data_IF_417973244826
#
_entry.id   IF_417973244826
#
_cell.length_a   1.000
_cell.length_b   1.000
_cell.length_c   1.000
_cell.angle_alpha   90.00
_cell.angle_beta   90.00
_cell.angle_gamma   90.00
#
_symmetry.space_group_name_H-M   'P 1'
#
loop_
_entity.id
_entity.type
_entity.pdbx_description
1 polymer ?
#
# COMPACT_ATOMS: atom_id res chain seq x y z
N UNK A 1 3.17 -11.71 -26.94
CA UNK A 1 2.08 -12.58 -26.31
C UNK A 1 1.01 -11.98 -27.55
N UNK A 2 -0.13 -12.37 -27.91
CA UNK A 2 -1.07 -12.35 -28.45
C UNK A 2 -2.02 -10.74 -27.75
N UNK A 3 -1.95 -9.94 -27.92
CA UNK A 3 -3.03 -8.76 -27.30
C UNK A 3 -4.01 -9.35 -27.09
N UNK A 4 -4.95 -10.14 -28.01
CA UNK A 4 -5.82 -10.45 -27.65
C UNK A 4 -5.94 -11.35 -26.35
N UNK A 5 -5.00 -12.20 -26.51
CA UNK A 5 -4.92 -13.34 -25.28
C UNK A 5 -4.46 -12.25 -23.90
N UNK A 6 -3.86 -10.98 -24.08
CA UNK A 6 -3.74 -9.88 -22.69
C UNK A 6 -4.65 -9.68 -22.49
N UNK A 7 -6.11 -8.97 -23.20
CA UNK A 7 -7.02 -8.70 -22.48
C UNK A 7 -7.82 -9.80 -22.48
N UNK A 8 -7.51 -11.11 -22.53
CA UNK A 8 -8.53 -11.64 -21.94
C UNK A 8 -8.06 -12.08 -20.81
N UNK A 9 -6.67 -12.26 -20.10
CA UNK A 9 -6.15 -12.49 -19.25
C UNK A 9 -6.30 -11.39 -18.42
N UNK A 10 -6.17 -9.88 -18.64
CA UNK A 10 -6.35 -8.57 -18.22
C UNK A 10 -8.14 -8.53 -17.86
N UNK A 11 -9.00 -8.83 -18.12
CA UNK A 11 -10.74 -9.18 -18.03
C UNK A 11 -10.89 -10.13 -17.06
N UNK A 12 -10.30 -11.34 -16.91
CA UNK A 12 -10.09 -12.24 -16.30
C UNK A 12 -9.62 -12.18 -14.82
N UNK A 13 -8.13 -11.48 -14.46
CA UNK A 13 -8.04 -11.04 -13.66
C UNK A 13 -8.79 -9.97 -12.81
N UNK A 14 -9.57 -9.00 -13.59
CA UNK A 14 -10.53 -8.24 -12.67
C UNK A 14 -11.65 -8.47 -12.50
N UNK A 15 -12.10 -9.49 -12.81
CA UNK A 15 -13.24 -10.05 -12.16
C UNK A 15 -12.85 -11.10 -11.27
N UNK A 16 -11.62 -11.68 -11.03
CA UNK A 16 -11.63 -12.42 -9.91
C UNK A 16 -10.68 -11.21 -9.13
N UNK A 17 -10.34 -10.32 -9.10
CA UNK A 17 -9.81 -9.40 -8.20
C UNK A 17 -10.93 -8.83 -7.26
N UNK A 18 -11.87 -8.43 -7.53
CA UNK A 18 -12.97 -8.11 -6.53
C UNK A 18 -13.00 -9.30 -5.27
N UNK A 19 -13.73 -10.43 -5.59
CA UNK A 19 -13.82 -11.37 -4.73
C UNK A 19 -12.57 -11.65 -3.92
N UNK A 20 -11.61 -11.93 -4.59
CA UNK A 20 -10.35 -12.35 -3.65
C UNK A 20 -9.78 -11.14 -2.91
N UNK A 21 -9.76 -10.11 -3.03
CA UNK A 21 -9.61 -8.60 -2.33
C UNK A 21 -10.13 -8.66 -1.41
N UNK A 22 -11.92 -8.73 -1.25
CA UNK A 22 -12.88 -8.48 -0.22
C UNK A 22 -12.58 -9.77 0.40
N UNK A 23 -12.33 -11.02 0.33
CA UNK A 23 -11.97 -12.44 0.96
C UNK A 23 -10.16 -12.50 2.17
N UNK A 24 -9.65 -11.54 1.36
CA UNK A 24 -8.52 -11.63 1.80
C UNK A 24 -8.10 -10.23 3.02
N UNK A 25 -8.92 -9.00 2.51
CA UNK A 25 -9.10 -7.87 3.64
C UNK A 25 -9.97 -8.45 4.76
N UNK A 26 -10.88 -9.15 4.22
CA UNK A 26 -11.68 -9.65 5.52
C UNK A 26 -11.08 -10.48 6.26
N UNK A 27 -10.49 -11.97 5.88
CA UNK A 27 -9.01 -12.47 6.63
C UNK A 27 -8.37 -12.49 7.22
N UNK A 28 -7.77 -10.63 6.73
CA UNK A 28 -6.55 -9.95 7.72
C UNK A 28 -7.49 -9.15 8.82
N UNK A 29 -8.85 -8.56 8.06
CA UNK A 29 -9.18 -7.90 9.32
C UNK A 29 -9.73 -9.00 10.33
N UNK A 30 -10.60 -9.88 10.63
CA UNK A 30 -10.67 -11.00 10.89
C UNK A 30 -9.43 -11.49 11.85
N UNK A 31 -8.26 -11.53 11.54
CA UNK A 31 -7.10 -11.82 12.22
C UNK A 31 -6.17 -10.72 12.88
N UNK A 32 -6.70 -9.57 12.76
CA UNK A 32 -6.45 -8.49 13.28
C UNK A 32 -6.56 -8.43 15.06
N UNK A 33 -5.72 -8.56 15.78
CA UNK A 33 -5.55 -8.78 17.23
C UNK A 33 -5.45 -7.52 17.69
N UNK A 34 -6.59 -6.37 17.93
CA UNK A 34 -6.85 -5.44 18.04
C UNK A 34 -5.94 -4.92 19.46
N UNK A 35 -6.11 -5.84 20.77
CA UNK A 35 -4.98 -5.34 21.93
C UNK A 35 -3.66 -5.65 22.16
N UNK A 36 -3.01 -6.27 20.84
CA UNK A 36 -1.97 -6.67 20.70
C UNK A 36 -1.51 -5.53 19.60
N UNK A 37 -2.21 -4.82 18.52
CA UNK A 37 -2.20 -3.19 17.81
C UNK A 37 -1.43 -2.36 18.98
N UNK A 38 -2.86 -2.30 19.70
CA UNK A 38 -2.32 -1.19 20.97
C UNK A 38 -1.16 -1.07 21.08
N UNK A 39 -0.84 -2.43 21.72
CA UNK A 39 0.68 -2.70 22.48
C UNK A 39 1.84 -2.17 22.18
N UNK A 40 2.01 -3.02 20.51
CA UNK A 40 3.04 -2.52 19.31
C UNK A 40 2.69 -1.26 18.65
N UNK A 41 1.28 -0.18 19.06
CA UNK A 41 1.10 0.61 18.14
C UNK A 41 2.45 1.72 17.99
N UNK A 42 2.94 1.75 19.30
CA UNK A 42 3.80 2.92 19.11
C UNK A 42 5.15 2.88 18.29
N UNK A 43 5.52 1.18 18.33
CA UNK A 43 6.80 0.85 17.72
C UNK A 43 6.53 0.69 16.49
N UNK A 44 4.94 0.39 16.19
CA UNK A 44 4.77 0.72 14.39
C UNK A 44 4.69 1.85 13.81
N UNK A 45 4.06 2.74 14.50
CA UNK A 45 4.23 4.13 14.30
C UNK A 45 5.49 4.94 14.67
N UNK A 46 6.78 4.95 14.85
CA UNK A 46 7.70 4.65 15.20
C UNK A 46 8.73 4.64 13.67
N UNK A 47 8.08 2.95 13.28
CA UNK A 47 8.70 2.72 11.97
C UNK A 47 7.56 3.24 10.66
N UNK A 48 6.87 3.66 11.34
CA UNK A 48 5.87 4.16 9.90
C UNK A 48 6.53 5.58 9.69
N UNK A 49 6.47 6.42 10.41
CA UNK A 49 7.54 7.17 10.63
C UNK A 49 8.81 8.04 9.59
N UNK A 50 9.86 6.04 10.30
CA UNK A 50 11.09 6.40 9.74
C UNK A 50 11.15 6.06 8.18
N UNK A 51 9.98 4.69 7.97
CA UNK A 51 9.63 4.45 6.61
C UNK A 51 9.39 5.82 5.26
N UNK A 52 8.50 6.67 6.10
CA UNK A 52 8.12 7.52 5.44
C UNK A 52 9.15 8.34 5.16
N UNK A 53 9.67 9.16 6.41
CA UNK A 53 10.82 9.90 6.11
C UNK A 53 12.09 9.38 5.38
N UNK A 54 12.17 8.14 5.44
CA UNK A 54 13.51 7.30 4.21
C UNK A 54 13.07 7.41 2.75
N UNK A 55 11.57 7.12 2.46
CA UNK A 55 11.21 6.83 1.22
C UNK A 55 11.00 8.49 0.67
N UNK A 56 10.90 9.67 1.46
CA UNK A 56 10.51 11.20 1.26
C UNK A 56 12.30 11.36 0.76
N UNK A 57 12.69 10.99 1.70
CA UNK A 57 14.29 11.52 1.34
C UNK A 57 14.84 11.01 -0.07
N UNK A 58 14.59 9.47 0.22
CA UNK A 58 15.14 8.47 -1.07
C UNK A 58 14.43 9.44 -2.65
N UNK A 59 13.23 9.86 -2.70
CA UNK A 59 12.61 10.81 -3.95
C UNK A 59 13.23 11.78 -3.75
N UNK A 60 13.96 12.66 -2.77
CA UNK A 60 14.22 13.78 -3.07
C UNK A 60 15.86 13.93 -3.64
N UNK A 61 16.38 13.19 -3.12
CA UNK A 61 17.68 12.67 -3.72
C UNK A 61 18.05 11.79 -4.92
N UNK A 62 17.59 11.24 -5.24
CA UNK A 62 17.42 9.51 -6.26
C UNK A 62 16.22 9.49 -7.02
N UNK A 63 15.07 10.01 -7.35
CA UNK A 63 14.28 10.27 -8.30
C UNK A 63 14.48 10.55 -9.69
N UNK A 64 14.41 10.15 -10.58
CA UNK A 64 14.79 10.76 -11.68
C UNK A 64 15.08 11.98 -12.44
N UNK A 65 15.62 12.80 -13.00
CA UNK A 65 15.60 13.87 -13.54
C UNK A 65 14.75 14.20 -14.16
N UNK A 66 14.31 13.39 -15.24
CA UNK A 66 13.54 13.64 -15.98
C UNK A 66 12.22 14.39 -16.21
N UNK A 67 11.97 14.31 -15.06
CA UNK A 67 10.35 14.82 -14.86
C UNK A 67 10.68 15.27 -13.25
N UNK A 68 10.61 17.03 -12.73
CA UNK A 68 11.00 17.32 -11.58
C UNK A 68 9.82 16.61 -10.61
N UNK A 69 8.46 16.78 -11.04
CA UNK A 69 7.33 16.29 -10.00
C UNK A 69 7.66 15.18 -9.53
N UNK A 70 8.39 13.87 -9.96
CA UNK A 70 8.90 13.15 -9.38
C UNK A 70 9.36 13.25 -8.25
N UNK A 71 10.43 14.25 -8.16
CA UNK A 71 11.36 14.21 -6.88
C UNK A 71 10.35 15.43 -5.68
N UNK A 72 9.29 15.73 -6.35
CA UNK A 72 7.98 16.44 -5.33
C UNK A 72 7.31 15.46 -4.86
N UNK A 73 6.97 15.19 -5.58
CA UNK A 73 5.47 13.69 -5.21
C UNK A 73 5.49 11.91 -5.16
N UNK A 74 6.31 11.76 -5.88
CA UNK A 74 6.44 10.47 -5.98
C UNK A 74 6.40 9.96 -4.67
N UNK A 75 7.21 10.52 -3.91
CA UNK A 75 6.97 9.80 -2.39
C UNK A 75 5.79 9.69 -1.76
N UNK A 76 4.83 9.90 -2.14
CA UNK A 76 3.76 9.76 -1.34
C UNK A 76 2.79 8.96 -2.17
N UNK A 77 3.35 8.18 -3.25
CA UNK A 77 2.40 7.04 -4.03
C UNK A 77 3.05 5.62 -3.53
N UNK A 78 4.29 6.01 -2.95
CA UNK A 78 5.16 4.70 -2.40
C UNK A 78 5.22 4.65 -0.79
N UNK A 79 4.08 5.28 -0.58
CA UNK A 79 3.73 4.82 1.03
C UNK A 79 2.48 3.83 1.36
N UNK A 80 1.73 3.31 0.38
CA UNK A 80 0.88 2.30 0.69
C UNK A 80 1.26 0.84 0.07
N UNK A 81 1.06 0.21 0.71
CA UNK A 81 1.60 -1.20 1.62
C UNK A 81 0.74 -2.28 0.52
N UNK A 82 1.23 -3.63 -0.81
CA UNK A 82 0.24 -4.19 -1.00
C UNK A 82 -0.02 -5.96 -0.56
N UNK A 83 -0.21 -6.24 -0.77
CA UNK A 83 -0.37 -7.93 -0.12
C UNK A 83 0.59 -8.90 -0.31
N UNK A 84 1.42 -8.16 -0.96
CA UNK A 84 2.84 -9.16 -1.18
C UNK A 84 3.45 -8.94 0.67
N UNK A 85 3.79 -7.64 1.02
CA UNK A 85 3.73 -7.48 2.43
C UNK A 85 3.25 -8.59 3.42
N UNK A 86 1.86 -8.52 3.53
CA UNK A 86 0.93 -9.54 4.28
C UNK A 86 1.37 -11.13 4.01
N UNK A 87 1.57 -11.64 2.80
CA UNK A 87 2.37 -13.22 2.80
C UNK A 87 3.59 -13.24 3.19
N UNK A 88 4.57 -12.22 3.14
CA UNK A 88 5.62 -12.35 3.57
C UNK A 88 5.95 -12.04 5.37
N UNK A 89 4.71 -11.03 6.39
CA UNK A 89 4.75 -11.35 7.16
C UNK A 89 4.31 -12.63 7.68
N UNK A 90 3.56 -13.10 7.24
CA UNK A 90 2.86 -14.94 7.34
C UNK A 90 3.64 -15.86 7.44
N UNK A 91 4.91 -15.70 6.28
CA UNK A 91 6.08 -16.45 5.74
C UNK A 91 6.73 -16.42 7.28
N UNK A 92 7.39 -15.15 7.69
CA UNK A 92 7.82 -15.06 8.45
C UNK A 92 7.66 -15.41 9.97
N UNK A 93 6.32 -15.16 10.18
CA UNK A 93 5.79 -15.82 11.56
C UNK A 93 5.70 -17.33 11.27
N UNK A 94 5.20 -18.28 10.16
CA UNK A 94 5.27 -19.34 10.32
C UNK A 94 6.66 -19.88 10.21
N UNK A 95 7.63 -19.17 9.53
CA UNK A 95 9.18 -19.75 9.50
C UNK A 95 9.68 -19.69 10.76
N UNK A 96 9.62 -18.76 11.52
CA UNK A 96 10.30 -18.30 12.86
C UNK A 96 9.86 -18.49 13.75
N UNK A 97 8.93 -19.60 14.80
CA UNK A 97 7.84 -19.66 15.85
C UNK A 97 8.02 -18.66 17.19
N UNK A 98 9.35 -18.70 17.01
CA UNK A 98 10.02 -17.83 18.40
C UNK A 98 9.39 -16.61 18.93
N UNK A 99 9.72 -15.93 17.24
CA UNK A 99 9.54 -14.01 17.32
C UNK A 99 8.45 -13.63 15.77
N UNK A 100 8.48 -15.06 15.27
CA UNK A 100 7.69 -14.21 13.93
C UNK A 100 6.41 -13.84 14.12
N UNK A 101 5.58 -14.61 15.52
CA UNK A 101 4.22 -14.01 15.46
C UNK A 101 4.11 -12.31 15.86
N UNK A 102 5.34 -12.19 16.49
CA UNK A 102 5.69 -10.51 16.93
C UNK A 102 5.73 -10.00 15.58
N UNK A 103 6.76 -10.60 15.10
CA UNK A 103 7.28 -9.46 13.88
C UNK A 103 5.69 -9.19 12.86
N UNK A 104 4.74 -10.36 12.71
CA UNK A 104 3.68 -10.23 11.67
C UNK A 104 2.88 -9.17 12.00
N UNK A 105 2.38 -8.69 13.70
CA UNK A 105 1.33 -8.16 14.49
C UNK A 105 2.09 -6.75 14.22
N UNK A 106 3.68 -6.45 14.23
CA UNK A 106 4.09 -5.23 14.19
C UNK A 106 3.67 -4.93 12.25
N UNK A 107 4.37 -5.50 11.50
CA UNK A 107 4.35 -5.62 10.13
C UNK A 107 2.77 -4.91 9.72
N UNK A 108 1.65 -6.26 9.97
CA UNK A 108 0.25 -6.19 10.21
C UNK A 108 -0.31 -4.25 10.62
N UNK A 109 0.07 -4.20 12.04
CA UNK A 109 -0.12 -2.75 12.25
C UNK A 109 0.20 -1.75 11.29
N UNK A 110 1.83 -1.47 10.89
CA UNK A 110 2.52 -0.90 9.68
C UNK A 110 0.92 -0.67 8.92
N UNK A 111 1.06 -1.80 7.83
CA UNK A 111 -0.07 -1.71 6.81
C UNK A 111 -1.29 -1.11 6.99
N UNK A 112 -1.74 -1.47 8.66
CA UNK A 112 -3.09 -0.72 8.48
C UNK A 112 -2.75 0.71 8.63
N UNK A 113 -1.54 1.21 9.28
CA UNK A 113 -1.58 2.89 9.25
C UNK A 113 -1.62 3.36 7.59
N UNK A 114 -0.56 2.28 6.78
CA UNK A 114 -0.29 3.00 5.75
C UNK A 114 -1.78 2.72 4.28
N UNK A 115 -2.72 1.92 4.42
CA UNK A 115 -3.99 1.68 4.13
C UNK A 115 -4.65 2.81 4.48
N UNK A 116 -4.57 3.26 4.84
CA UNK A 116 -5.19 4.58 5.88
C UNK A 116 -4.46 5.86 4.77
N UNK A 117 -3.70 5.93 4.78
CA UNK A 117 -3.08 7.31 4.59
C UNK A 117 -2.30 7.31 3.29
N UNK A 118 -1.77 5.90 2.71
CA UNK A 118 -1.53 5.56 1.35
C UNK A 118 -2.23 6.42 0.18
N UNK A 119 -3.83 5.96 -0.08
CA UNK A 119 -4.73 6.14 -1.14
C UNK A 119 -4.95 8.28 -0.98
N UNK A 120 -5.00 8.46 0.48
CA UNK A 120 -5.23 9.88 0.66
C UNK A 120 -4.03 10.57 0.01
N UNK A 121 -2.79 10.46 0.17
CA UNK A 121 -1.50 10.87 -0.70
C UNK A 121 -1.31 10.68 -1.77
N UNK A 122 -1.57 9.27 -2.24
CA UNK A 122 -1.31 8.82 -3.92
C UNK A 122 -2.98 10.26 -4.44
N UNK A 123 -3.99 10.31 -4.07
CA UNK A 123 -4.65 11.36 -4.77
C UNK A 123 -4.01 12.60 -4.69
N UNK A 124 -3.75 13.16 -3.53
CA UNK A 124 -2.46 14.54 -3.35
C UNK A 124 -1.74 14.54 -4.26
N UNK A 125 -0.88 13.72 -4.66
CA UNK A 125 0.23 13.89 -5.64
C UNK A 125 -0.11 13.39 -6.79
N UNK A 126 -1.46 12.96 -7.22
CA UNK A 126 -1.76 13.04 -8.43
C UNK A 126 -2.39 14.29 -8.70
N UNK A 127 -3.01 14.75 -7.69
CA UNK A 127 -3.53 16.17 -8.39
C UNK A 127 -2.43 17.39 -8.29
N UNK A 128 -1.68 17.20 -7.10
CA UNK A 128 -0.12 18.44 -7.09
C UNK A 128 1.00 17.85 -8.71
N UNK A 129 0.56 17.05 -9.30
CA UNK A 129 1.46 16.63 -10.35
C UNK A 129 0.67 17.22 -11.55
N UNK A 130 -0.41 17.73 -11.61
CA UNK A 130 -1.41 17.68 -12.53
C UNK A 130 -2.09 16.62 -13.16
N UNK A 131 -2.19 15.47 -12.84
CA UNK A 131 -2.67 14.33 -14.00
C UNK A 131 -3.61 14.00 -13.38
N UNK A 132 -4.64 14.30 -12.66
CA UNK A 132 -5.71 13.97 -12.57
C UNK A 132 -6.65 14.87 -13.46
N UNK A 133 -7.16 14.05 -14.41
CA UNK A 133 -7.99 14.26 -15.78
C UNK A 133 -9.10 14.73 -14.79
N UNK A 134 -10.05 16.32 -14.58
CA UNK A 134 -10.97 16.42 -14.55
C UNK A 134 -12.08 16.04 -15.44
N UNK A 135 -12.55 14.72 -15.65
CA UNK A 135 -13.63 14.44 -16.10
C UNK A 135 -14.86 14.08 -15.57
N UNK A 136 -14.49 14.41 -14.13
CA UNK A 136 -16.20 13.89 -13.31
C UNK A 136 -17.00 15.18 -13.39
N UNK A 137 -16.92 16.28 -13.86
CA UNK A 137 -17.56 17.54 -14.04
C UNK A 137 -18.68 17.53 -15.02
N UNK A 138 -18.31 16.33 -16.00
CA UNK A 138 -20.10 16.38 -16.84
C UNK A 138 -21.46 15.20 -16.20
N UNK A 139 -21.52 15.05 -14.72
CA UNK A 139 -22.37 14.15 -13.93
C UNK A 139 -23.59 14.88 -13.48
N UNK A 140 -23.90 16.20 -14.46
CA UNK A 140 -25.04 16.82 -14.05
C UNK A 140 -25.80 17.41 -15.29
N UNK A 141 -26.46 16.82 -15.70
CA UNK A 141 -27.92 17.26 -16.55
C UNK A 141 -28.29 16.25 -16.67
#
# INVERSE_FOLDING_TARGET
LDERAGERIHHAIQQAGLPVFALFFAAAGAGLKLDALVTVGPAAMLLVALRGVAIWFSCRRFAPADDPRLKQYLWMGLISQAGVTFGLAALVSRTFPSFGPQVEVLIVAMITAHELVGPVLTRRALAASGEIRTDEAAGTA
#
